data_IF_703619280687
#
_entry.id   IF_703619280687
#
_cell.length_a   1.000
_cell.length_b   1.000
_cell.length_c   1.000
_cell.angle_alpha   90.00
_cell.angle_beta   90.00
_cell.angle_gamma   90.00
#
_symmetry.space_group_name_H-M   'P 1'
#
loop_
_entity.id
_entity.type
_entity.pdbx_description
1 polymer ?
2 non-polymer ?
3 water ?
#
# COMPACT_ATOMS: atom_id res chain seq x y z
N UNK A 13 -27.38 -10.89 -6.00
CA UNK A 13 -28.77 -10.54 -5.72
C UNK A 13 -29.35 -11.36 -4.57
N UNK A 14 -29.13 -12.67 -4.58
CA UNK A 14 -29.63 -13.53 -3.51
C UNK A 14 -28.73 -13.41 -2.29
N UNK A 15 -29.20 -12.67 -1.29
CA UNK A 15 -28.39 -12.43 -0.09
C UNK A 15 -28.30 -13.63 0.85
N UNK A 16 -29.13 -14.65 0.61
CA UNK A 16 -29.04 -15.88 1.39
C UNK A 16 -28.18 -16.92 0.68
N UNK A 17 -27.71 -16.61 -0.53
CA UNK A 17 -26.89 -17.55 -1.31
C UNK A 17 -25.56 -17.75 -0.61
N UNK A 18 -25.22 -19.01 -0.35
CA UNK A 18 -24.02 -19.32 0.42
C UNK A 18 -22.85 -19.72 -0.47
N UNK A 19 -23.05 -19.76 -1.79
CA UNK A 19 -21.98 -20.07 -2.71
C UNK A 19 -21.22 -18.85 -3.20
N UNK A 20 -20.51 -19.04 -4.31
CA UNK A 20 -19.73 -17.98 -4.95
C UNK A 20 -19.95 -18.05 -6.46
N UNK A 21 -19.78 -16.92 -7.14
CA UNK A 21 -19.76 -16.91 -8.60
C UNK A 21 -18.49 -17.63 -9.03
N UNK A 22 -18.55 -18.45 -10.09
CA UNK A 22 -17.36 -19.14 -10.55
C UNK A 22 -16.55 -18.29 -11.53
N UNK A 23 -15.33 -17.95 -11.14
CA UNK A 23 -14.40 -17.22 -12.00
C UNK A 23 -13.31 -18.19 -12.47
N UNK A 24 -13.12 -18.29 -13.78
CA UNK A 24 -12.23 -19.30 -14.37
C UNK A 24 -10.86 -18.71 -14.73
N UNK A 25 -9.78 -19.30 -14.20
CA UNK A 25 -8.46 -18.79 -14.58
C UNK A 25 -8.09 -19.14 -16.00
N UNK A 26 -7.24 -18.31 -16.60
CA UNK A 26 -6.81 -18.48 -17.99
C UNK A 26 -5.30 -18.64 -18.09
N UNK A 27 -4.61 -18.55 -16.96
CA UNK A 27 -3.17 -18.81 -16.90
C UNK A 27 -2.90 -19.80 -15.79
N UNK A 28 -1.86 -20.61 -16.00
CA UNK A 28 -1.43 -21.57 -14.99
C UNK A 28 -0.91 -20.86 -13.75
N UNK A 29 -0.33 -19.67 -13.94
CA UNK A 29 0.20 -18.88 -12.84
C UNK A 29 0.10 -17.41 -13.21
N UNK A 30 -0.40 -16.59 -12.28
CA UNK A 30 -0.42 -15.16 -12.47
C UNK A 30 0.66 -14.52 -11.61
N UNK A 31 1.43 -13.62 -12.20
CA UNK A 31 2.50 -12.93 -11.50
C UNK A 31 1.96 -11.64 -10.92
N UNK A 32 2.12 -11.48 -9.60
CA UNK A 32 1.62 -10.31 -8.89
C UNK A 32 2.81 -9.53 -8.35
N UNK A 33 3.03 -8.30 -8.84
CA UNK A 33 4.12 -7.48 -8.35
C UNK A 33 3.68 -6.68 -7.13
N UNK A 34 4.63 -6.36 -6.27
CA UNK A 34 4.33 -5.64 -5.04
C UNK A 34 5.52 -4.82 -4.59
N UNK A 35 5.31 -4.00 -3.56
CA UNK A 35 6.40 -3.24 -2.94
C UNK A 35 7.29 -4.21 -2.17
N UNK A 36 8.48 -3.75 -1.78
CA UNK A 36 9.42 -4.63 -1.07
C UNK A 36 9.26 -4.67 0.45
N UNK A 37 8.89 -3.58 1.08
CA UNK A 37 8.45 -3.66 2.47
C UNK A 37 7.55 -2.46 2.68
N UNK A 38 6.36 -2.74 3.17
CA UNK A 38 5.36 -1.70 3.30
C UNK A 38 4.33 -2.24 4.31
N UNK A 39 4.77 -2.36 5.56
CA UNK A 39 3.94 -2.95 6.62
C UNK A 39 2.85 -1.98 7.01
N UNK A 40 1.60 -2.45 7.19
CA UNK A 40 1.14 -3.84 7.35
C UNK A 40 0.67 -4.51 6.09
N UNK A 41 0.92 -3.93 4.92
CA UNK A 41 0.38 -4.44 3.65
C UNK A 41 1.20 -5.59 3.05
N UNK A 42 2.52 -5.42 2.99
CA UNK A 42 3.44 -6.52 2.67
C UNK A 42 4.72 -6.32 3.42
N UNK A 43 5.13 -7.34 4.17
CA UNK A 43 6.37 -7.27 4.93
C UNK A 43 6.79 -8.67 5.35
N UNK A 44 8.04 -8.84 5.74
CA UNK A 44 8.52 -10.16 6.13
C UNK A 44 8.31 -10.47 7.59
N UNK A 45 7.88 -11.69 7.87
CA UNK A 45 7.77 -12.20 9.23
C UNK A 45 9.13 -12.75 9.70
N UNK A 46 9.14 -13.40 10.86
CA UNK A 46 10.41 -13.82 11.45
C UNK A 46 11.13 -14.88 10.61
N UNK A 47 10.37 -15.63 9.81
CA UNK A 47 10.97 -16.64 8.97
C UNK A 47 11.42 -16.05 7.63
N UNK A 48 11.20 -14.75 7.44
CA UNK A 48 11.58 -14.09 6.20
C UNK A 48 10.54 -14.23 5.08
N UNK A 49 9.38 -14.80 5.39
CA UNK A 49 8.32 -14.95 4.41
C UNK A 49 7.48 -13.69 4.40
N UNK A 50 7.05 -13.28 3.22
CA UNK A 50 6.17 -12.12 3.13
C UNK A 50 4.75 -12.46 3.55
N UNK A 51 4.22 -11.59 4.40
CA UNK A 51 2.86 -11.65 4.89
C UNK A 51 2.29 -10.22 4.82
N UNK A 52 1.08 -10.04 5.32
CA UNK A 52 0.48 -8.72 5.38
C UNK A 52 -0.91 -8.70 4.79
N UNK A 53 -1.58 -7.58 4.92
CA UNK A 53 -2.96 -7.44 4.43
C UNK A 53 -3.06 -7.69 2.92
N UNK A 54 -2.15 -7.12 2.13
CA UNK A 54 -2.23 -7.28 0.68
C UNK A 54 -1.97 -8.74 0.29
N UNK A 55 -0.95 -9.32 0.91
CA UNK A 55 -0.54 -10.67 0.58
C UNK A 55 -1.64 -11.65 0.96
N UNK A 56 -2.18 -11.52 2.17
CA UNK A 56 -3.22 -12.42 2.63
C UNK A 56 -4.48 -12.29 1.77
N UNK A 57 -4.90 -11.07 1.47
CA UNK A 57 -6.11 -10.91 0.67
C UNK A 57 -5.96 -11.53 -0.73
N UNK A 58 -4.83 -11.30 -1.39
CA UNK A 58 -4.67 -11.82 -2.75
C UNK A 58 -4.52 -13.32 -2.71
N UNK A 59 -3.70 -13.85 -1.80
CA UNK A 59 -3.48 -15.30 -1.74
C UNK A 59 -4.79 -16.00 -1.40
N UNK A 60 -5.57 -15.46 -0.46
CA UNK A 60 -6.83 -16.11 -0.11
C UNK A 60 -7.86 -15.99 -1.23
N UNK A 61 -7.91 -14.84 -1.90
CA UNK A 61 -8.83 -14.71 -3.03
C UNK A 61 -8.50 -15.80 -4.07
N UNK A 62 -7.22 -16.00 -4.33
CA UNK A 62 -6.81 -17.02 -5.29
C UNK A 62 -7.18 -18.44 -4.82
N UNK A 63 -6.95 -18.70 -3.53
CA UNK A 63 -7.21 -20.01 -2.93
C UNK A 63 -8.71 -20.33 -2.88
N UNK A 64 -9.54 -19.30 -2.83
CA UNK A 64 -11.00 -19.48 -2.82
C UNK A 64 -11.50 -19.93 -4.18
N UNK A 65 -10.69 -19.74 -5.22
CA UNK A 65 -11.20 -19.86 -6.58
C UNK A 65 -10.30 -20.65 -7.51
N UNK A 66 -9.32 -21.32 -6.95
CA UNK A 66 -8.46 -22.20 -7.73
C UNK A 66 -7.51 -21.48 -8.67
N UNK A 67 -7.15 -20.24 -8.33
CA UNK A 67 -6.15 -19.51 -9.08
C UNK A 67 -4.82 -19.72 -8.40
N UNK A 68 -3.74 -19.65 -9.19
CA UNK A 68 -2.39 -19.68 -8.66
C UNK A 68 -1.72 -18.34 -8.90
N UNK A 69 -1.17 -17.77 -7.83
CA UNK A 69 -0.48 -16.49 -7.91
C UNK A 69 0.95 -16.65 -7.41
N UNK A 70 1.84 -15.85 -7.97
CA UNK A 70 3.24 -15.80 -7.60
C UNK A 70 3.60 -14.35 -7.35
N UNK A 71 4.04 -14.02 -6.14
CA UNK A 71 4.37 -12.66 -5.78
C UNK A 71 5.83 -12.32 -6.07
N UNK A 72 6.03 -11.10 -6.55
CA UNK A 72 7.36 -10.52 -6.74
C UNK A 72 7.41 -9.23 -5.96
N UNK A 73 8.23 -9.18 -4.89
CA UNK A 73 8.28 -8.00 -4.04
C UNK A 73 9.46 -7.14 -4.46
N UNK A 74 9.18 -6.28 -5.44
CA UNK A 74 10.22 -5.60 -6.20
C UNK A 74 10.29 -4.09 -6.03
N UNK A 75 9.30 -3.50 -5.36
CA UNK A 75 9.25 -2.07 -5.15
C UNK A 75 8.07 -1.45 -5.86
N UNK A 76 7.63 -0.29 -5.39
CA UNK A 76 6.40 0.30 -5.90
C UNK A 76 6.48 0.71 -7.38
N UNK A 77 7.46 1.53 -7.72
CA UNK A 77 7.61 1.95 -9.12
C UNK A 77 7.91 0.76 -10.02
N UNK A 78 8.72 -0.19 -9.54
CA UNK A 78 9.03 -1.37 -10.33
C UNK A 78 7.77 -2.19 -10.61
N UNK A 79 6.89 -2.27 -9.62
CA UNK A 79 5.65 -3.02 -9.78
C UNK A 79 4.75 -2.33 -10.81
N UNK A 80 4.64 -1.01 -10.73
CA UNK A 80 3.87 -0.25 -11.70
C UNK A 80 4.40 -0.52 -13.11
N UNK A 81 5.72 -0.43 -13.30
CA UNK A 81 6.28 -0.64 -14.64
C UNK A 81 6.04 -2.06 -15.13
N UNK A 82 6.15 -3.04 -14.23
CA UNK A 82 5.96 -4.43 -14.60
C UNK A 82 4.54 -4.69 -15.10
N UNK A 83 3.55 -4.10 -14.44
CA UNK A 83 2.18 -4.32 -14.87
C UNK A 83 1.96 -3.60 -16.21
N UNK A 84 2.49 -2.39 -16.33
CA UNK A 84 2.33 -1.63 -17.58
C UNK A 84 2.95 -2.35 -18.78
N UNK A 85 4.05 -3.04 -18.56
CA UNK A 85 4.75 -3.68 -19.66
C UNK A 85 4.20 -5.06 -20.00
N UNK A 86 3.42 -5.62 -19.08
CA UNK A 86 2.91 -6.97 -19.24
C UNK A 86 3.76 -8.06 -18.61
N UNK A 87 4.83 -7.68 -17.93
CA UNK A 87 5.68 -8.67 -17.27
C UNK A 87 5.10 -9.16 -15.96
N UNK A 88 4.25 -8.36 -15.33
CA UNK A 88 3.42 -8.83 -14.22
C UNK A 88 1.98 -8.76 -14.68
N UNK A 89 1.14 -9.65 -14.16
CA UNK A 89 -0.28 -9.66 -14.52
C UNK A 89 -1.14 -8.74 -13.66
N UNK A 90 -0.67 -8.46 -12.47
CA UNK A 90 -1.37 -7.56 -11.58
C UNK A 90 -0.43 -7.07 -10.51
N UNK A 91 -0.88 -6.11 -9.70
CA UNK A 91 -0.09 -5.65 -8.56
C UNK A 91 -0.98 -5.32 -7.39
N UNK A 92 -0.41 -5.48 -6.21
CA UNK A 92 -1.02 -5.05 -4.98
C UNK A 92 0.15 -4.45 -4.20
N UNK A 93 -0.01 -3.22 -3.74
CA UNK A 93 1.08 -2.51 -3.08
C UNK A 93 0.56 -1.30 -2.34
N UNK A 94 -0.51 -1.49 -1.56
CA UNK A 94 -1.18 -0.37 -0.93
C UNK A 94 -1.37 0.76 -1.93
N UNK A 95 -1.89 0.43 -3.10
CA UNK A 95 -1.91 1.36 -4.21
C UNK A 95 -3.21 2.16 -4.27
N UNK A 96 -3.10 3.48 -4.13
CA UNK A 96 -4.28 4.34 -4.15
C UNK A 96 -4.92 4.41 -5.53
N UNK A 97 -6.23 4.21 -5.55
CA UNK A 97 -7.02 4.39 -6.77
C UNK A 97 -7.16 5.89 -7.05
N UNK A 98 -6.71 6.32 -8.22
CA UNK A 98 -6.89 7.70 -8.66
C UNK A 98 -7.33 7.76 -10.13
N UNK A 99 -7.89 8.89 -10.55
CA UNK A 99 -8.31 9.05 -11.92
C UNK A 99 -7.16 8.97 -12.91
N UNK A 100 -6.03 9.59 -12.57
CA UNK A 100 -4.87 9.56 -13.45
C UNK A 100 -4.40 8.13 -13.65
N UNK A 101 -4.39 7.33 -12.58
CA UNK A 101 -3.94 5.94 -12.68
C UNK A 101 -4.92 5.05 -13.46
N UNK A 102 -6.19 5.45 -13.48
CA UNK A 102 -7.20 4.71 -14.24
C UNK A 102 -6.95 4.79 -15.73
N UNK A 103 -6.10 5.72 -16.14
CA UNK A 103 -5.71 5.81 -17.54
C UNK A 103 -4.85 4.62 -17.93
N UNK A 104 -4.13 4.04 -16.96
CA UNK A 104 -3.20 2.94 -17.22
C UNK A 104 -3.67 1.60 -16.65
N UNK A 105 -4.50 1.66 -15.62
CA UNK A 105 -4.88 0.47 -14.85
C UNK A 105 -6.38 0.33 -14.73
N UNK A 106 -6.84 -0.92 -14.63
CA UNK A 106 -8.19 -1.24 -14.12
C UNK A 106 -8.05 -1.68 -12.67
N UNK A 107 -8.80 -1.02 -11.80
CA UNK A 107 -8.72 -1.26 -10.35
C UNK A 107 -9.86 -2.14 -9.88
N UNK A 108 -9.59 -2.91 -8.83
CA UNK A 108 -10.62 -3.67 -8.13
C UNK A 108 -11.51 -2.74 -7.34
N UNK A 109 -12.57 -3.33 -6.78
CA UNK A 109 -13.29 -2.79 -5.64
C UNK A 109 -12.29 -2.33 -4.56
N UNK A 110 -12.48 -1.14 -3.96
CA UNK A 110 -11.52 -0.72 -2.92
C UNK A 110 -11.49 -1.67 -1.75
N UNK A 111 -10.31 -1.94 -1.19
CA UNK A 111 -10.20 -2.89 -0.09
C UNK A 111 -9.64 -2.28 1.20
N UNK A 112 -9.31 -0.99 1.19
CA UNK A 112 -8.77 -0.32 2.37
C UNK A 112 -8.87 1.19 2.19
N UNK A 113 -9.18 1.92 3.26
CA UNK A 113 -9.26 3.38 3.21
C UNK A 113 -8.01 3.91 3.84
N UNK A 114 -7.38 4.87 3.16
CA UNK A 114 -6.07 5.33 3.61
C UNK A 114 -5.89 6.82 3.35
N UNK A 115 -4.64 7.23 3.19
CA UNK A 115 -4.27 8.62 3.18
C UNK A 115 -2.81 8.73 3.58
N UNK A 116 -2.31 9.96 3.65
CA UNK A 116 -0.90 10.22 3.90
C UNK A 116 -0.73 11.07 5.15
N UNK A 117 0.46 10.99 5.74
CA UNK A 117 0.76 11.76 6.95
C UNK A 117 2.25 11.95 7.12
N UNK A 118 2.61 13.07 7.74
CA UNK A 118 3.98 13.33 8.14
C UNK A 118 4.35 12.47 9.34
N UNK A 119 5.60 12.00 9.38
CA UNK A 119 6.19 11.53 10.63
C UNK A 119 7.49 12.27 10.90
N UNK A 120 7.74 12.52 12.18
CA UNK A 120 9.01 13.09 12.64
C UNK A 120 9.61 12.18 13.72
N UNK A 121 10.85 12.43 14.11
CA UNK A 121 11.47 11.67 15.19
C UNK A 121 10.67 11.78 16.48
N UNK A 122 10.54 10.67 17.18
CA UNK A 122 10.03 10.69 18.55
C UNK A 122 10.89 11.63 19.38
N UNK A 123 10.24 12.56 20.08
CA UNK A 123 10.95 13.54 20.87
C UNK A 123 11.08 14.89 20.19
N UNK A 124 10.72 14.96 18.92
CA UNK A 124 10.80 16.23 18.17
C UNK A 124 9.82 17.25 18.73
N UNK A 125 10.33 18.44 19.03
CA UNK A 125 9.52 19.52 19.60
C UNK A 125 9.24 20.64 18.60
N UNK A 126 10.08 20.77 17.59
CA UNK A 126 10.01 21.92 16.68
C UNK A 126 8.83 21.85 15.72
N UNK A 127 8.54 20.66 15.20
CA UNK A 127 7.62 20.54 14.09
C UNK A 127 6.20 20.25 14.59
N UNK A 128 5.30 21.22 14.48
CA UNK A 128 3.91 21.04 14.90
C UNK A 128 2.90 21.40 13.79
N UNK A 129 3.40 21.83 12.63
CA UNK A 129 2.55 22.20 11.52
C UNK A 129 3.37 22.17 10.25
N UNK A 130 2.71 22.22 9.09
CA UNK A 130 3.44 22.24 7.84
C UNK A 130 4.34 23.47 7.74
N UNK A 131 3.93 24.58 8.33
CA UNK A 131 4.75 25.79 8.23
C UNK A 131 6.06 25.64 8.99
N UNK A 132 6.09 24.78 9.99
CA UNK A 132 7.33 24.51 10.72
C UNK A 132 8.35 23.72 9.87
N UNK A 133 7.93 23.23 8.70
CA UNK A 133 8.85 22.54 7.81
C UNK A 133 9.69 23.50 6.97
N UNK A 134 9.47 24.80 7.13
CA UNK A 134 10.22 25.78 6.36
C UNK A 134 11.72 25.59 6.59
N UNK A 135 12.47 25.47 5.50
CA UNK A 135 13.89 25.25 5.58
C UNK A 135 14.33 23.87 6.03
N UNK A 136 13.39 22.95 6.16
CA UNK A 136 13.68 21.58 6.60
C UNK A 136 13.67 20.62 5.41
N UNK A 137 14.12 19.38 5.67
CA UNK A 137 14.21 18.36 4.64
C UNK A 137 13.14 17.30 4.90
N UNK A 138 12.35 16.98 3.87
CA UNK A 138 11.29 15.98 4.00
C UNK A 138 11.57 14.83 3.05
N UNK A 139 11.72 13.62 3.60
CA UNK A 139 11.93 12.45 2.79
C UNK A 139 10.62 11.85 2.30
N UNK A 140 10.63 11.32 1.09
CA UNK A 140 9.43 10.71 0.52
C UNK A 140 9.83 9.63 -0.48
N UNK A 141 8.94 8.66 -0.69
CA UNK A 141 9.13 7.62 -1.67
C UNK A 141 8.72 8.13 -3.06
N UNK A 142 9.64 8.07 -4.01
CA UNK A 142 9.38 8.50 -5.38
C UNK A 142 8.16 7.76 -5.97
N UNK A 143 7.35 8.47 -6.74
CA UNK A 143 6.28 7.82 -7.48
C UNK A 143 4.94 7.75 -6.77
N UNK A 144 4.86 8.29 -5.56
CA UNK A 144 3.70 8.05 -4.69
C UNK A 144 2.79 9.25 -4.51
N UNK A 145 1.66 8.98 -3.88
CA UNK A 145 0.71 10.02 -3.52
C UNK A 145 1.35 11.00 -2.56
N UNK A 146 2.22 10.52 -1.66
CA UNK A 146 2.94 11.43 -0.77
C UNK A 146 3.84 12.40 -1.55
N UNK A 147 4.54 11.88 -2.55
CA UNK A 147 5.41 12.74 -3.37
C UNK A 147 4.61 13.83 -4.06
N UNK A 148 3.43 13.48 -4.58
CA UNK A 148 2.57 14.44 -5.28
C UNK A 148 2.13 15.55 -4.33
N UNK A 149 1.79 15.19 -3.10
CA UNK A 149 1.38 16.18 -2.12
C UNK A 149 2.53 17.12 -1.80
N UNK A 150 3.72 16.56 -1.58
CA UNK A 150 4.86 17.39 -1.23
C UNK A 150 5.24 18.33 -2.36
N UNK A 151 5.21 17.85 -3.60
CA UNK A 151 5.56 18.74 -4.72
C UNK A 151 4.53 19.85 -4.85
N UNK A 152 3.26 19.51 -4.69
CA UNK A 152 2.20 20.51 -4.83
C UNK A 152 2.41 21.65 -3.84
N UNK A 153 2.88 21.32 -2.64
CA UNK A 153 2.90 22.28 -1.54
C UNK A 153 4.28 22.80 -1.19
N UNK A 154 5.26 22.49 -2.03
CA UNK A 154 6.63 22.86 -1.79
C UNK A 154 6.79 24.38 -1.78
N UNK A 155 6.17 25.07 -2.73
CA UNK A 155 6.28 26.53 -2.80
C UNK A 155 5.65 27.15 -1.55
N UNK A 156 4.51 26.60 -1.15
CA UNK A 156 3.77 27.12 -0.01
C UNK A 156 4.53 27.06 1.32
N UNK A 157 5.13 25.90 1.63
CA UNK A 157 5.75 25.69 2.95
C UNK A 157 7.27 25.80 2.96
N UNK A 158 7.88 25.75 1.78
CA UNK A 158 9.30 26.02 1.62
C UNK A 158 10.20 25.01 2.33
N UNK A 159 9.87 23.73 2.20
CA UNK A 159 10.78 22.66 2.58
C UNK A 159 11.52 22.17 1.33
N UNK A 160 12.50 21.30 1.54
CA UNK A 160 13.22 20.62 0.46
C UNK A 160 12.79 19.15 0.48
N UNK A 161 12.60 18.55 -0.69
CA UNK A 161 12.15 17.16 -0.78
C UNK A 161 13.33 16.26 -1.11
N UNK A 162 13.47 15.18 -0.37
CA UNK A 162 14.51 14.18 -0.62
C UNK A 162 13.82 12.91 -1.06
N UNK A 163 14.19 12.42 -2.24
CA UNK A 163 13.55 11.26 -2.83
C UNK A 163 14.30 9.98 -2.48
N UNK A 164 13.58 9.05 -1.86
CA UNK A 164 14.14 7.77 -1.46
C UNK A 164 13.35 6.65 -2.13
N UNK A 165 13.82 5.40 -1.99
CA UNK A 165 13.28 4.30 -2.79
C UNK A 165 12.29 3.37 -2.10
N UNK A 166 12.34 3.30 -0.78
CA UNK A 166 11.50 2.38 -0.02
C UNK A 166 11.06 3.03 1.29
N UNK A 167 10.07 2.44 1.93
CA UNK A 167 9.61 2.95 3.21
C UNK A 167 10.67 2.73 4.28
N UNK A 168 11.36 1.59 4.23
CA UNK A 168 12.47 1.38 5.17
C UNK A 168 13.52 2.48 5.05
N UNK A 169 13.81 2.88 3.82
CA UNK A 169 14.78 3.95 3.60
C UNK A 169 14.32 5.26 4.25
N UNK A 170 13.01 5.54 4.19
CA UNK A 170 12.47 6.73 4.88
C UNK A 170 12.69 6.66 6.37
N UNK A 171 12.36 5.50 6.96
CA UNK A 171 12.52 5.36 8.39
C UNK A 171 13.99 5.52 8.78
N UNK A 172 14.90 4.94 8.00
CA UNK A 172 16.33 5.04 8.27
C UNK A 172 16.80 6.47 8.19
N UNK A 173 16.43 7.15 7.12
CA UNK A 173 16.86 8.53 6.89
C UNK A 173 16.37 9.43 8.00
N UNK A 174 15.13 9.23 8.42
CA UNK A 174 14.57 10.04 9.51
C UNK A 174 15.33 9.76 10.82
N UNK A 175 15.54 8.48 11.10
CA UNK A 175 16.12 8.07 12.38
C UNK A 175 17.55 8.55 12.53
N UNK A 176 18.33 8.49 11.46
CA UNK A 176 19.72 8.92 11.60
C UNK A 176 19.91 10.42 11.29
N UNK A 177 18.82 11.12 11.00
CA UNK A 177 18.86 12.58 10.87
C UNK A 177 19.18 13.13 9.49
N UNK A 178 19.11 12.29 8.46
CA UNK A 178 19.35 12.74 7.10
C UNK A 178 18.20 13.62 6.60
N UNK A 179 17.00 13.36 7.12
CA UNK A 179 15.85 14.22 6.88
C UNK A 179 15.24 14.60 8.21
N UNK A 180 14.47 15.69 8.22
CA UNK A 180 13.80 16.19 9.43
C UNK A 180 12.40 15.60 9.59
N UNK A 181 11.83 15.13 8.49
CA UNK A 181 10.49 14.57 8.49
C UNK A 181 10.38 13.65 7.27
N UNK A 182 9.37 12.80 7.29
CA UNK A 182 9.06 11.96 6.14
C UNK A 182 7.56 12.04 5.89
N UNK A 183 7.13 11.67 4.69
CA UNK A 183 5.71 11.56 4.42
C UNK A 183 5.43 10.21 3.78
N UNK A 184 4.48 9.47 4.34
CA UNK A 184 4.12 8.13 3.86
C UNK A 184 2.67 7.87 4.23
N UNK A 185 2.15 6.70 3.86
CA UNK A 185 0.75 6.42 4.12
C UNK A 185 0.50 6.29 5.64
N UNK A 186 -0.63 6.82 6.09
CA UNK A 186 -0.86 6.88 7.53
C UNK A 186 -0.99 5.51 8.23
N UNK A 187 -1.57 4.48 7.56
CA UNK A 187 -1.61 3.20 8.28
C UNK A 187 -0.24 2.53 8.39
N UNK A 188 0.66 2.87 7.47
CA UNK A 188 2.01 2.34 7.47
C UNK A 188 2.80 2.98 8.63
N UNK A 189 2.76 4.29 8.74
CA UNK A 189 3.37 4.98 9.88
C UNK A 189 2.72 4.49 11.17
N UNK A 190 1.40 4.32 11.14
CA UNK A 190 0.70 3.90 12.34
C UNK A 190 1.14 2.53 12.82
N UNK A 191 1.35 1.61 11.89
CA UNK A 191 1.86 0.29 12.24
C UNK A 191 3.26 0.43 12.88
N UNK A 192 4.11 1.27 12.31
CA UNK A 192 5.40 1.53 12.90
C UNK A 192 5.31 2.06 14.33
N UNK A 193 4.42 3.04 14.54
CA UNK A 193 4.22 3.60 15.86
C UNK A 193 3.77 2.53 16.85
N UNK A 194 2.84 1.69 16.41
CA UNK A 194 2.32 0.63 17.26
C UNK A 194 3.36 -0.39 17.70
N UNK A 195 4.46 -0.55 16.95
CA UNK A 195 5.53 -1.44 17.42
C UNK A 195 6.73 -0.68 17.95
N UNK A 196 6.47 0.55 18.40
CA UNK A 196 7.45 1.37 19.13
C UNK A 196 8.60 1.87 18.31
N UNK A 197 8.39 2.02 17.01
CA UNK A 197 9.39 2.72 16.22
C UNK A 197 9.41 4.14 16.71
N UNK A 198 10.59 4.79 16.66
CA UNK A 198 10.75 6.14 17.22
C UNK A 198 10.18 7.23 16.32
N UNK A 199 8.85 7.17 16.15
CA UNK A 199 8.11 8.05 15.25
C UNK A 199 7.07 8.83 16.03
N UNK A 200 6.81 10.06 15.59
CA UNK A 200 5.71 10.87 16.12
C UNK A 200 4.95 11.51 14.95
N UNK A 201 3.68 11.82 15.18
CA UNK A 201 2.80 12.36 14.13
C UNK A 201 2.07 13.61 14.62
N UNK A 202 2.78 14.75 14.68
CA UNK A 202 2.20 15.99 15.21
C UNK A 202 1.24 16.72 14.27
N UNK A 203 1.28 16.38 12.98
CA UNK A 203 0.43 17.03 11.99
C UNK A 203 -0.67 16.06 11.54
N UNK A 204 -1.93 16.50 11.55
CA UNK A 204 -3.01 15.56 11.21
C UNK A 204 -2.84 14.93 9.83
N UNK A 205 -3.39 13.73 9.67
CA UNK A 205 -3.31 13.03 8.40
C UNK A 205 -4.11 13.76 7.33
N UNK A 206 -3.70 13.54 6.07
CA UNK A 206 -4.47 13.95 4.91
C UNK A 206 -5.23 12.71 4.46
N UNK A 207 -6.47 12.59 4.88
CA UNK A 207 -7.29 11.47 4.44
C UNK A 207 -7.56 11.56 2.94
N UNK A 208 -7.52 10.43 2.26
CA UNK A 208 -7.83 10.43 0.85
C UNK A 208 -7.43 9.18 0.10
N UNK A 209 -8.38 8.66 -0.64
CA UNK A 209 -8.13 7.53 -1.49
C UNK A 209 -8.35 6.23 -0.77
N UNK A 210 -8.64 5.22 -1.56
CA UNK A 210 -8.72 3.87 -1.08
C UNK A 210 -7.76 3.07 -1.92
N UNK A 211 -7.31 1.96 -1.37
CA UNK A 211 -6.42 1.08 -2.11
C UNK A 211 -7.18 0.12 -3.01
N UNK A 212 -6.56 -0.22 -4.14
CA UNK A 212 -7.11 -1.22 -5.04
C UNK A 212 -6.04 -2.18 -5.55
N UNK A 213 -6.45 -3.39 -5.88
CA UNK A 213 -5.67 -4.34 -6.67
C UNK A 213 -5.77 -3.85 -8.12
N UNK A 214 -4.68 -3.96 -8.86
CA UNK A 214 -4.65 -3.38 -10.21
C UNK A 214 -4.17 -4.36 -11.27
N UNK A 215 -4.83 -4.34 -12.42
CA UNK A 215 -4.31 -4.96 -13.63
C UNK A 215 -4.11 -3.88 -14.68
N UNK A 216 -3.35 -4.18 -15.73
CA UNK A 216 -3.22 -3.26 -16.85
C UNK A 216 -4.58 -3.01 -17.47
N UNK A 217 -4.85 -1.77 -17.84
CA UNK A 217 -6.15 -1.41 -18.42
C UNK A 217 -6.47 -2.27 -19.64
N UNK A 218 -7.65 -2.92 -19.59
CA UNK A 218 -8.11 -3.77 -20.65
C UNK A 218 -7.54 -5.19 -20.66
N UNK A 219 -6.70 -5.52 -19.68
CA UNK A 219 -6.04 -6.82 -19.65
C UNK A 219 -6.43 -7.64 -18.42
N UNK A 220 -6.28 -8.96 -18.54
CA UNK A 220 -6.44 -9.89 -17.43
C UNK A 220 -7.72 -9.66 -16.61
N UNK A 221 -8.86 -9.50 -17.29
CA UNK A 221 -10.07 -9.16 -16.53
C UNK A 221 -10.45 -10.22 -15.49
N UNK A 222 -10.16 -11.50 -15.77
CA UNK A 222 -10.57 -12.57 -14.85
C UNK A 222 -9.76 -12.52 -13.56
N UNK A 223 -8.54 -11.99 -13.63
CA UNK A 223 -7.73 -11.84 -12.42
C UNK A 223 -8.34 -10.76 -11.51
N UNK A 224 -8.79 -9.68 -12.11
CA UNK A 224 -9.48 -8.63 -11.36
C UNK A 224 -10.79 -9.16 -10.77
N UNK A 225 -11.56 -9.89 -11.59
CA UNK A 225 -12.81 -10.48 -11.12
C UNK A 225 -12.58 -11.45 -9.97
N UNK A 226 -11.50 -12.21 -10.04
CA UNK A 226 -11.17 -13.16 -9.00
C UNK A 226 -10.92 -12.42 -7.67
N UNK A 227 -10.22 -11.29 -7.74
CA UNK A 227 -9.99 -10.50 -6.54
C UNK A 227 -11.29 -9.95 -6.01
N UNK A 228 -12.12 -9.38 -6.89
CA UNK A 228 -13.39 -8.81 -6.45
C UNK A 228 -14.29 -9.87 -5.80
N UNK A 229 -14.38 -11.04 -6.41
CA UNK A 229 -15.29 -12.07 -5.86
C UNK A 229 -14.73 -12.59 -4.55
N UNK A 230 -13.40 -12.69 -4.46
CA UNK A 230 -12.79 -13.14 -3.23
C UNK A 230 -12.99 -12.15 -2.10
N UNK A 231 -12.81 -10.88 -2.40
CA UNK A 231 -13.02 -9.83 -1.41
C UNK A 231 -14.46 -9.84 -0.90
N UNK A 232 -15.42 -9.99 -1.80
CA UNK A 232 -16.83 -10.08 -1.41
C UNK A 232 -17.05 -11.22 -0.45
N UNK A 233 -16.49 -12.39 -0.78
CA UNK A 233 -16.62 -13.56 0.06
C UNK A 233 -16.00 -13.33 1.42
N UNK A 234 -14.79 -12.79 1.45
CA UNK A 234 -14.11 -12.56 2.71
C UNK A 234 -14.80 -11.50 3.55
N UNK A 235 -15.42 -10.51 2.90
CA UNK A 235 -16.24 -9.56 3.63
C UNK A 235 -17.51 -10.19 4.21
N UNK A 236 -18.13 -11.11 3.46
CA UNK A 236 -19.35 -11.77 3.93
C UNK A 236 -19.09 -12.67 5.12
N UNK A 237 -17.94 -13.34 5.13
CA UNK A 237 -17.65 -14.29 6.20
C UNK A 237 -17.01 -13.62 7.40
N UNK A 238 -16.48 -12.41 7.22
CA UNK A 238 -15.71 -11.75 8.25
C UNK A 238 -14.22 -12.04 8.16
N UNK A 239 -13.81 -12.92 7.25
CA UNK A 239 -12.38 -13.18 7.06
C UNK A 239 -11.60 -11.93 6.73
N UNK A 240 -12.22 -11.01 5.99
CA UNK A 240 -11.56 -9.74 5.68
C UNK A 240 -11.19 -9.02 6.97
N UNK A 241 -12.12 -8.94 7.91
CA UNK A 241 -11.91 -8.22 9.15
C UNK A 241 -10.88 -8.93 10.02
N UNK A 242 -10.88 -10.26 9.95
CA UNK A 242 -9.87 -11.04 10.68
C UNK A 242 -8.45 -10.84 10.12
N UNK A 243 -8.33 -10.78 8.81
CA UNK A 243 -7.05 -10.49 8.17
C UNK A 243 -6.53 -9.11 8.60
N UNK A 244 -7.38 -8.09 8.49
CA UNK A 244 -6.96 -6.75 8.92
C UNK A 244 -6.52 -6.77 10.39
N UNK A 245 -7.32 -7.41 11.23
CA UNK A 245 -7.08 -7.45 12.67
C UNK A 245 -5.87 -8.27 13.09
N UNK A 246 -5.34 -9.07 12.17
CA UNK A 246 -4.11 -9.80 12.40
C UNK A 246 -2.95 -8.82 12.58
N UNK A 247 -3.01 -7.72 11.84
CA UNK A 247 -1.88 -6.78 11.75
C UNK A 247 -2.16 -5.47 12.48
N UNK A 248 -3.41 -5.07 12.51
CA UNK A 248 -3.78 -3.82 13.13
C UNK A 248 -4.65 -4.15 14.34
N UNK A 249 -4.10 -3.97 15.54
CA UNK A 249 -4.77 -4.36 16.79
C UNK A 249 -4.85 -3.14 17.69
N UNK A 250 -5.33 -2.05 17.13
CA UNK A 250 -5.28 -0.78 17.83
C UNK A 250 -6.62 -0.46 18.51
N UNK A 251 -7.49 -1.46 18.56
CA UNK A 251 -8.75 -1.35 19.29
C UNK A 251 -9.91 -0.96 18.39
X LIG B 1 -0.68 4.66 -1.43
X LIG B 1 0.48 5.36 -2.01
X LIG B 1 0.35 5.38 -3.51
X LIG B 1 -0.48 4.61 -4.08
X LIG B 1 1.79 4.69 -1.59
X LIG B 1 2.02 3.28 -2.11
X LIG B 1 3.36 2.72 -1.68
X LIG B 1 4.27 3.45 -1.26
X LIG B 1 3.51 1.39 -1.78
X LIG B 1 1.07 6.17 -4.16
#
# INVERSE_FOLDING_TARGET
>A
MHHHHHHHHHHGENLYFQGMKKITPKKEKYVIASDSTFAPFEFQNAQGDYVGIDVDLVKRAAELQGFTVEFKFIGFSSAVQAVESGQADGMVAGMTITDDRKKAFDFSVPYFDSGIQIAVKKGNDKIKSYDDLKGKKVGVKIGTESADFLEKNKKKYDYSIKYLDTTDALYSALEIGEVDAMMDDYPVIGYGVAQNQPLATPIPREKGGSYGFAVKKGQNPELLEMFNEGLKEMKRTGEYDKIIGTYVKDG
>B hetero
1 GLN N CA C O CB CG CD OE1 NE2 OXT
#
